data_IF_440257750159
#
_entry.id   IF_440257750159
#
_cell.length_a   1.000
_cell.length_b   1.000
_cell.length_c   1.000
_cell.angle_alpha   90.00
_cell.angle_beta   90.00
_cell.angle_gamma   90.00
#
_symmetry.space_group_name_H-M   'P 1'
#
loop_
_entity.id
_entity.type
_entity.pdbx_description
1 polymer ?
#
# COMPACT_ATOMS: atom_id res chain seq x y z
N UNK A 1 -7.15 -4.91 -22.27
CA UNK A 1 -6.14 -5.57 -20.68
C UNK A 1 -7.59 -5.54 -19.93
N UNK A 2 -7.99 -6.86 -19.14
CA UNK A 2 -9.11 -6.52 -18.52
C UNK A 2 -8.53 -6.38 -17.05
N UNK A 3 -8.88 -5.39 -16.46
CA UNK A 3 -8.93 -4.65 -14.81
C UNK A 3 -8.95 -6.00 -13.98
N UNK A 4 -7.66 -6.30 -13.21
CA UNK A 4 -7.35 -7.03 -12.14
C UNK A 4 -7.48 -6.02 -10.78
N UNK A 5 -8.02 -6.88 -9.64
CA UNK A 5 -7.79 -6.50 -8.40
C UNK A 5 -6.23 -6.31 -8.18
N UNK A 6 -5.43 -7.11 -8.28
CA UNK A 6 -4.18 -7.17 -8.28
C UNK A 6 -3.52 -5.74 -8.59
N UNK A 7 -3.87 -6.32 -9.86
CA UNK A 7 -3.40 -4.81 -10.89
C UNK A 7 -3.75 -3.79 -10.57
N UNK A 8 -4.84 -3.17 -9.68
CA UNK A 8 -5.06 -2.02 -9.83
C UNK A 8 -4.69 -1.59 -8.04
N UNK A 9 -4.73 -2.69 -7.34
CA UNK A 9 -3.56 -2.55 -6.19
C UNK A 9 -2.14 -2.35 -6.23
N UNK A 10 -1.13 -2.91 -7.51
CA UNK A 10 -0.17 -2.59 -7.72
C UNK A 10 0.00 -1.16 -7.73
N UNK A 11 -1.06 -0.45 -8.95
CA UNK A 11 -0.62 0.74 -9.17
C UNK A 11 -1.00 1.61 -8.16
N UNK A 12 -2.12 1.56 -7.34
CA UNK A 12 -2.34 2.34 -5.81
C UNK A 12 -1.34 2.26 -5.33
N UNK A 13 -0.36 1.28 -4.59
CA UNK A 13 0.78 1.35 -3.81
C UNK A 13 1.71 1.87 -4.51
N UNK A 14 2.16 2.17 -5.59
CA UNK A 14 3.33 2.32 -6.61
C UNK A 14 2.87 3.96 -6.77
N UNK A 15 1.65 4.10 -7.05
CA UNK A 15 1.21 5.70 -6.60
C UNK A 15 1.26 6.39 -5.44
N UNK A 16 1.25 5.63 -4.44
CA UNK A 16 1.28 5.97 -2.82
C UNK A 16 2.93 6.50 -2.52
N UNK A 17 3.71 5.33 -3.22
CA UNK A 17 5.02 5.48 -2.96
C UNK A 17 5.47 6.74 -3.60
N UNK A 18 5.24 7.28 -4.76
CA UNK A 18 5.56 8.43 -4.97
C UNK A 18 5.49 9.15 -4.46
N UNK A 19 3.88 9.73 -3.97
CA UNK A 19 3.41 10.25 -2.81
C UNK A 19 3.99 10.35 -1.98
N UNK A 20 4.39 9.76 -1.27
CA UNK A 20 5.27 9.55 0.02
C UNK A 20 6.65 9.91 -0.48
N UNK A 21 7.48 9.84 -1.04
CA UNK A 21 8.75 10.67 -1.42
C UNK A 21 8.70 12.27 -2.04
N UNK A 22 7.46 12.36 -2.24
CA UNK A 22 7.44 13.94 -3.19
C UNK A 22 6.35 14.95 -2.12
N UNK A 23 5.81 14.58 -1.10
CA UNK A 23 4.61 15.05 -0.53
C UNK A 23 5.21 14.83 0.97
N UNK A 24 6.08 16.11 1.40
CA UNK A 24 5.86 16.46 2.80
C UNK A 24 5.25 15.92 4.07
N UNK A 25 5.60 15.25 5.36
CA UNK A 25 4.68 15.11 5.92
C UNK A 25 3.46 13.81 5.68
N UNK A 26 3.67 13.50 4.54
CA UNK A 26 2.45 12.14 3.87
C UNK A 26 2.55 10.87 4.65
N UNK A 27 4.39 10.53 5.09
CA UNK A 27 4.35 9.30 5.54
C UNK A 27 3.75 9.97 7.45
N UNK A 28 3.66 10.84 8.06
CA UNK A 28 3.34 11.59 9.46
C UNK A 28 1.97 11.32 9.44
N UNK A 29 1.30 11.36 8.31
CA UNK A 29 0.11 11.51 8.16
C UNK A 29 -0.71 10.26 7.92
N UNK A 30 -0.32 8.92 7.56
CA UNK A 30 -0.49 7.62 7.13
C UNK A 30 0.37 6.44 8.15
N UNK A 31 1.10 7.19 9.09
CA UNK A 31 2.22 5.61 9.55
C UNK A 31 1.17 5.28 10.57
N UNK A 32 1.30 3.93 11.12
CA UNK A 32 0.27 3.38 12.67
C UNK A 32 1.11 4.25 13.29
N UNK A 33 -0.01 5.20 14.33
CA UNK A 33 0.55 5.77 15.59
C UNK A 33 -0.50 5.50 16.47
N UNK A 34 0.07 5.27 17.68
CA UNK A 34 -1.46 4.68 18.69
C UNK A 34 -2.07 5.69 19.59
N UNK A 35 -1.14 6.88 19.50
CA UNK A 35 -1.74 8.04 20.04
C UNK A 35 -2.86 8.40 19.00
N UNK A 36 -2.78 8.93 17.82
CA UNK A 36 -3.57 9.09 16.98
C UNK A 36 -4.72 8.33 16.63
N UNK A 37 -4.80 6.77 16.96
CA UNK A 37 -5.73 6.03 16.22
C UNK A 37 -6.53 5.92 17.52
N UNK A 38 -6.26 5.78 18.69
CA UNK A 38 -6.56 6.37 20.54
C UNK A 38 -7.09 7.75 20.01
N UNK A 39 -7.41 8.50 19.65
CA UNK A 39 -7.84 10.02 19.32
C UNK A 39 -8.65 9.49 17.64
N UNK A 40 -8.99 8.39 17.03
CA UNK A 40 -10.14 8.11 16.44
C UNK A 40 -9.07 8.30 14.73
N UNK A 41 -8.13 8.06 14.65
CA UNK A 41 -7.76 8.33 13.33
C UNK A 41 -7.45 6.64 12.78
N UNK A 42 -8.49 6.06 12.76
CA UNK A 42 -8.37 4.69 12.43
C UNK A 42 -8.49 4.14 11.15
N UNK A 43 -8.35 5.22 10.06
CA UNK A 43 -8.01 5.33 8.67
C UNK A 43 -6.57 4.57 9.01
N UNK A 44 -5.53 5.04 10.07
CA UNK A 44 -4.03 4.39 9.63
C UNK A 44 -3.66 3.16 10.22
N UNK A 45 -4.66 2.37 10.27
CA UNK A 45 -4.85 0.57 10.17
C UNK A 45 -4.48 0.43 9.02
N UNK A 46 -5.57 0.81 8.20
CA UNK A 46 -5.21 0.61 6.74
C UNK A 46 -4.31 1.34 5.79
N UNK A 47 -4.19 2.64 6.19
CA UNK A 47 -3.01 3.72 5.17
C UNK A 47 -1.86 3.01 5.43
N UNK A 48 -1.10 2.56 6.65
CA UNK A 48 -0.30 2.08 6.91
C UNK A 48 0.43 0.91 5.94
N UNK A 49 -0.77 0.07 5.20
CA UNK A 49 -0.22 -0.27 4.52
C UNK A 49 0.44 -0.25 2.68
N UNK A 50 0.13 1.41 2.60
CA UNK A 50 0.45 1.94 1.65
C UNK A 50 2.01 2.68 1.71
N UNK A 51 2.36 2.95 2.72
CA UNK A 51 3.84 3.09 3.16
C UNK A 51 4.68 2.34 3.04
N UNK A 52 6.10 2.65 2.31
CA UNK A 52 7.39 1.57 2.25
C UNK A 52 8.32 2.36 2.74
N UNK A 53 9.37 1.58 3.31
CA UNK A 53 10.87 2.01 3.86
C UNK A 53 11.38 2.47 3.02
N UNK A 54 11.68 2.25 2.00
CA UNK A 54 12.20 2.53 0.57
C UNK A 54 12.08 1.79 -0.61
N UNK A 55 12.76 2.16 -2.11
CA UNK A 55 12.51 1.82 -3.35
C UNK A 55 12.60 -0.27 -3.26
N UNK A 56 13.59 -0.89 -2.59
CA UNK A 56 13.76 -2.30 -2.31
C UNK A 56 12.49 -2.52 -1.62
N UNK A 57 12.07 -2.49 -0.33
CA UNK A 57 11.11 -2.75 0.38
C UNK A 57 9.71 -2.60 -0.62
N UNK A 58 9.46 -1.57 -1.41
CA UNK A 58 8.38 -1.66 -2.44
C UNK A 58 8.51 -2.65 -3.44
N UNK A 59 9.53 -2.70 -3.97
CA UNK A 59 9.53 -3.52 -5.13
C UNK A 59 9.57 -5.20 -4.89
N UNK A 60 10.04 -5.32 -3.65
CA UNK A 60 10.25 -6.90 -2.98
C UNK A 60 8.37 -7.22 -2.71
N UNK A 61 7.76 -5.77 -2.14
CA UNK A 61 6.51 -6.36 -1.64
C UNK A 61 4.97 -6.29 -2.88
N UNK A 62 5.62 -5.15 -4.30
CA UNK A 62 4.92 -5.72 -5.49
C UNK A 62 4.81 -7.08 -6.28
N UNK A 63 6.18 -7.44 -6.26
CA UNK A 63 6.98 -8.51 -6.81
C UNK A 63 5.90 -9.87 -5.88
N UNK A 64 5.88 -9.70 -4.32
CA UNK A 64 4.99 -10.77 -3.69
C UNK A 64 3.54 -11.08 -4.03
N UNK A 65 2.94 -9.48 -3.96
CA UNK A 65 1.98 -9.35 -4.38
C UNK A 65 1.29 -9.55 -5.47
N UNK A 66 2.04 -9.49 -6.73
CA UNK A 66 2.05 -9.76 -8.20
C UNK A 66 1.61 -11.78 -7.81
N UNK A 67 3.19 -12.03 -7.39
CA UNK A 67 2.96 -13.31 -7.69
C UNK A 67 2.02 -14.39 -6.76
N UNK A 68 1.26 -13.78 -5.60
CA UNK A 68 0.46 -14.65 -4.66
C UNK A 68 -0.69 -13.96 -4.88
N UNK A 69 -1.17 -12.94 -5.29
CA UNK A 69 -2.38 -11.96 -5.91
C UNK A 69 -2.73 -12.81 -7.06
N UNK A 70 -2.22 -12.55 -8.23
CA UNK A 70 -2.76 -12.88 -9.40
C UNK A 70 -2.93 -14.62 -9.76
N UNK A 71 -2.84 -15.71 -8.53
CA UNK A 71 -2.96 -17.33 -8.61
C UNK A 71 -4.50 -16.61 -7.75
N UNK A 72 -4.12 -16.36 -6.59
CA UNK A 72 -5.32 -15.93 -5.37
C UNK A 72 -6.79 -15.61 -6.96
N UNK A 73 -6.51 -14.58 -7.07
CA UNK A 73 -7.60 -13.42 -7.95
C UNK A 73 -8.03 -14.31 -8.53
N UNK A 74 -7.19 -15.32 -9.67
CA UNK A 74 -7.84 -16.52 -11.11
C UNK A 74 -8.66 -17.34 -10.19
N UNK A 75 -8.43 -17.60 -9.26
CA UNK A 75 -9.30 -18.93 -8.55
C UNK A 75 -10.23 -18.63 -7.85
N UNK A 76 -10.20 -17.42 -7.06
CA UNK A 76 -11.29 -17.05 -6.22
C UNK A 76 -12.39 -15.91 -6.47
N UNK A 77 -11.87 -15.27 -7.89
CA UNK A 77 -12.66 -14.47 -8.58
C UNK A 77 -11.95 -13.11 -7.40
#
# INVERSE_FOLDING_TARGET
MRRTITGSLLLIIAVSYLLQITTVGYEDRFLLNRFYVENGEYYRLFTVALLHGGLWHLAFNLLALYALGTPLENYFG
#
